data_IF_241394571545
#
_entry.id   IF_241394571545
#
_cell.length_a   1.000
_cell.length_b   1.000
_cell.length_c   1.000
_cell.angle_alpha   90.00
_cell.angle_beta   90.00
_cell.angle_gamma   90.00
#
_symmetry.space_group_name_H-M   'P 1'
#
loop_
_entity.id
_entity.type
_entity.pdbx_description
1 polymer ?
#
# COMPACT_ATOMS: atom_id res chain seq x y z
N UNK A 1 -11.65 0.54 -26.73
CA UNK A 1 -10.24 0.73 -26.41
C UNK A 1 -9.91 -1.12 -25.65
N UNK A 2 -8.70 -1.17 -25.82
CA UNK A 2 -7.73 -2.81 -25.35
C UNK A 2 -7.35 -2.41 -23.98
N UNK A 3 -7.87 -2.27 -22.78
CA UNK A 3 -7.23 -2.35 -21.43
C UNK A 3 -5.51 -3.18 -21.77
N UNK A 4 -4.64 -2.39 -21.23
CA UNK A 4 -3.09 -2.85 -21.08
C UNK A 4 -3.05 -3.75 -19.96
N UNK A 5 -4.20 -3.77 -18.84
CA UNK A 5 -4.41 -4.46 -18.23
C UNK A 5 -5.91 -5.24 -17.69
N UNK A 6 -6.22 -6.37 -17.43
CA UNK A 6 -7.63 -6.59 -16.98
C UNK A 6 -7.25 -7.55 -15.95
N UNK A 7 -7.96 -8.02 -15.13
CA UNK A 7 -8.27 -8.59 -13.62
C UNK A 7 -9.75 -9.37 -14.12
N UNK A 8 -10.13 -10.07 -14.08
CA UNK A 8 -11.57 -10.80 -13.64
C UNK A 8 -11.44 -11.31 -12.54
N UNK A 9 -12.45 -11.02 -11.74
CA UNK A 9 -12.81 -11.30 -10.49
C UNK A 9 -14.21 -11.65 -9.53
N UNK A 10 -13.99 -12.87 -9.21
CA UNK A 10 -15.51 -14.07 -9.09
C UNK A 10 -15.03 -14.46 -7.69
N UNK A 11 -15.56 -13.75 -6.61
CA UNK A 11 -15.27 -14.42 -5.34
C UNK A 11 -16.08 -15.28 -5.14
N UNK A 12 -17.64 -15.42 -5.86
CA UNK A 12 -18.56 -17.05 -5.47
C UNK A 12 -17.73 -18.03 -5.90
N UNK A 13 -16.64 -17.81 -6.79
CA UNK A 13 -16.41 -18.94 -7.42
C UNK A 13 -15.83 -20.16 -5.87
N UNK A 14 -16.46 -21.54 -6.53
CA UNK A 14 -15.84 -22.50 -5.25
C UNK A 14 -14.78 -23.17 -4.90
N UNK A 15 -13.36 -22.83 -5.66
CA UNK A 15 -12.29 -23.01 -5.43
C UNK A 15 -11.65 -21.44 -5.63
N UNK A 16 -10.46 -21.19 -4.25
CA UNK A 16 -9.61 -20.45 -4.58
C UNK A 16 -8.56 -20.76 -5.59
N UNK A 17 -8.70 -19.77 -6.90
CA UNK A 17 -7.88 -19.99 -8.05
C UNK A 17 -7.40 -18.74 -8.29
N UNK A 18 -5.97 -18.14 -8.49
CA UNK A 18 -5.45 -16.90 -8.68
C UNK A 18 -3.98 -17.48 -10.01
N UNK A 19 -4.10 -16.52 -10.79
CA UNK A 19 -3.88 -16.92 -12.50
C UNK A 19 -3.63 -15.56 -12.99
N UNK A 20 -1.81 -15.09 -13.19
CA UNK A 20 -1.46 -14.33 -13.91
C UNK A 20 -0.99 -14.77 -15.15
N UNK A 21 -1.36 -14.58 -16.53
CA UNK A 21 -0.51 -14.02 -17.53
C UNK A 21 -0.03 -12.88 -17.87
N UNK A 22 1.11 -12.46 -17.38
CA UNK A 22 1.73 -11.60 -17.64
C UNK A 22 1.80 -10.49 -19.04
N UNK A 23 2.36 -12.26 -19.64
CA UNK A 23 2.34 -11.74 -21.52
C UNK A 23 1.43 -10.94 -22.29
N UNK A 24 0.13 -11.48 -21.43
CA UNK A 24 -1.24 -10.92 -22.10
C UNK A 24 -2.02 -9.57 -20.91
N UNK A 25 -1.08 -9.20 -19.96
CA UNK A 25 -2.12 -8.15 -19.28
C UNK A 25 -3.08 -8.60 -18.03
N UNK A 26 -3.37 -10.23 -18.38
CA UNK A 26 -4.50 -10.54 -17.58
C UNK A 26 -4.23 -11.10 -16.28
N UNK A 27 -5.06 -11.12 -15.54
CA UNK A 27 -5.05 -11.79 -14.23
C UNK A 27 -6.69 -12.72 -13.90
N UNK A 28 -6.53 -13.77 -13.47
CA UNK A 28 -7.58 -14.48 -13.16
C UNK A 28 -7.90 -14.17 -11.47
N UNK A 29 -8.88 -13.64 -10.49
CA UNK A 29 -9.26 -14.17 -9.18
C UNK A 29 -10.31 -14.30 -9.24
N UNK A 30 -10.28 -15.90 -8.64
CA UNK A 30 -11.55 -16.56 -8.78
C UNK A 30 -11.68 -17.40 -7.09
N UNK A 31 -12.91 -17.38 -6.11
CA UNK A 31 -13.16 -17.78 -4.74
C UNK A 31 -12.27 -17.08 -3.70
N UNK A 32 -11.84 -15.49 -4.32
CA UNK A 32 -11.45 -14.92 -3.05
C UNK A 32 -12.18 -13.90 -2.64
N UNK A 33 -12.45 -13.26 -1.48
CA UNK A 33 -13.44 -12.31 -0.92
C UNK A 33 -12.56 -11.33 -0.24
N UNK A 34 -11.08 -11.35 -0.87
CA UNK A 34 -10.19 -10.18 -0.53
C UNK A 34 -9.86 -9.43 -1.74
N UNK A 35 -10.41 -8.49 -1.50
CA UNK A 35 -10.17 -7.34 -2.68
C UNK A 35 -9.23 -6.81 -2.88
N UNK A 36 -8.19 -6.68 -1.74
CA UNK A 36 -6.84 -6.62 -1.95
C UNK A 36 -6.14 -7.30 -2.78
N UNK A 37 -6.51 -8.38 -3.46
CA UNK A 37 -5.98 -9.42 -4.09
C UNK A 37 -6.04 -8.48 -5.80
N UNK A 38 -7.29 -7.98 -6.22
CA UNK A 38 -7.43 -7.32 -7.47
C UNK A 38 -6.89 -6.47 -7.37
N UNK A 39 -6.17 -5.64 -6.26
CA UNK A 39 -5.17 -4.27 -6.29
C UNK A 39 -4.10 -4.93 -6.45
N UNK A 40 -3.85 -6.15 -5.67
CA UNK A 40 -2.02 -6.07 -6.05
C UNK A 40 -1.96 -7.19 -7.29
N UNK A 41 -3.23 -7.41 -7.66
CA UNK A 41 -2.99 -8.02 -9.57
C UNK A 41 -2.43 -7.20 -10.34
N UNK A 42 -2.77 -5.82 -10.11
CA UNK A 42 -2.70 -4.31 -11.12
C UNK A 42 -0.97 -4.48 -10.86
N UNK A 43 -0.87 -4.23 -9.35
CA UNK A 43 0.33 -3.19 -8.70
C UNK A 43 1.63 -4.85 -9.36
N UNK A 44 1.28 -5.93 -9.03
CA UNK A 44 2.18 -6.94 -9.71
C UNK A 44 2.20 -6.95 -11.34
N UNK A 45 1.51 -7.07 -12.03
CA UNK A 45 1.26 -7.19 -13.62
C UNK A 45 2.52 -5.77 -13.93
N UNK A 46 2.02 -4.67 -13.52
CA UNK A 46 2.78 -3.09 -13.83
C UNK A 46 4.21 -3.11 -13.29
N UNK A 47 4.70 -3.85 -12.10
CA UNK A 47 6.06 -4.19 -11.86
C UNK A 47 6.38 -5.14 -13.21
N UNK A 48 5.73 -5.98 -13.53
CA UNK A 48 6.09 -6.89 -14.35
C UNK A 48 6.65 -5.61 -15.86
N UNK A 49 5.62 -4.72 -16.25
CA UNK A 49 5.76 -3.90 -17.68
C UNK A 49 6.91 -2.97 -16.86
N UNK A 50 6.97 -2.39 -16.28
CA UNK A 50 7.90 -1.81 -15.77
C UNK A 50 9.39 -2.16 -15.85
N UNK A 51 9.36 -3.60 -15.61
CA UNK A 51 10.67 -4.60 -15.44
C UNK A 51 11.51 -5.05 -16.92
N UNK A 52 10.29 -4.97 -17.64
CA UNK A 52 10.28 -5.37 -19.28
C UNK A 52 10.75 -4.12 -19.83
N UNK A 53 10.31 -2.47 -19.22
CA UNK A 53 11.26 -1.42 -19.62
C UNK A 53 12.55 -1.08 -19.14
N UNK A 54 12.93 -1.49 -18.50
CA UNK A 54 14.67 -2.17 -17.60
C UNK A 54 14.51 -1.36 -17.03
N UNK A 55 13.32 -0.94 -15.67
CA UNK A 55 12.77 -0.08 -14.60
C UNK A 55 12.95 -1.45 -13.43
N UNK A 56 12.48 -1.07 -12.48
CA UNK A 56 12.03 -2.00 -11.23
C UNK A 56 11.02 -2.18 -10.52
N UNK A 57 9.99 -2.50 -10.04
CA UNK A 57 9.07 -2.63 -9.24
C UNK A 57 9.37 -2.98 -7.43
N UNK A 58 9.26 -2.58 -6.43
CA UNK A 58 9.74 -2.57 -5.42
C UNK A 58 8.09 -2.85 -4.67
N UNK A 59 7.86 -3.72 -3.54
CA UNK A 59 7.50 -3.69 -2.84
C UNK A 59 8.04 -3.12 -1.15
N UNK A 60 7.25 -1.76 -1.15
CA UNK A 60 8.39 -0.79 -0.38
C UNK A 60 7.75 0.30 -0.24
N UNK A 61 7.61 0.62 1.16
CA UNK A 61 7.57 2.07 1.81
C UNK A 61 8.15 3.12 1.40
N UNK A 62 7.88 4.34 0.94
CA UNK A 62 8.92 5.53 1.00
C UNK A 62 8.71 6.55 1.30
N UNK A 63 9.28 7.77 1.56
CA UNK A 63 9.59 8.89 2.21
C UNK A 63 10.73 9.29 1.70
N UNK A 64 10.50 10.76 1.98
CA UNK A 64 11.46 12.18 1.78
C UNK A 64 11.87 12.65 3.48
N UNK A 65 13.33 12.68 3.46
CA UNK A 65 13.57 13.01 4.55
C UNK A 65 14.04 14.56 4.23
N UNK A 66 13.61 15.80 4.89
CA UNK A 66 14.17 17.42 4.79
C UNK A 66 15.31 17.26 5.87
N UNK A 67 16.47 17.47 5.63
CA UNK A 67 17.11 17.26 6.58
C UNK A 67 18.37 18.33 6.19
N UNK A 68 19.08 19.35 7.51
CA UNK A 68 20.41 19.53 7.27
C UNK A 68 21.35 18.16 6.99
N UNK A 69 22.18 18.79 5.78
CA UNK A 69 23.38 18.33 5.34
C UNK A 69 24.80 18.80 6.57
N UNK A 70 25.61 18.44 6.30
CA UNK A 70 27.21 18.67 7.45
C UNK A 70 27.67 19.96 7.07
N UNK A 71 27.32 20.23 5.77
CA UNK A 71 27.26 22.31 5.36
C UNK A 71 26.01 22.91 6.30
N UNK A 72 25.12 22.30 7.18
CA UNK A 72 24.13 23.08 7.49
C UNK A 72 23.28 23.58 5.92
N UNK A 73 22.65 22.98 4.91
CA UNK A 73 22.48 23.38 3.70
C UNK A 73 20.94 22.54 3.60
N UNK A 74 19.75 22.55 3.89
CA UNK A 74 18.59 22.27 3.84
C UNK A 74 18.40 20.87 2.81
N UNK A 75 18.03 19.72 2.68
CA UNK A 75 18.42 18.94 1.67
C UNK A 75 17.15 17.60 1.83
N UNK A 76 16.90 17.47 0.30
CA UNK A 76 15.37 16.58 0.52
C UNK A 76 16.10 15.24 0.35
N UNK A 77 15.64 14.38 1.22
CA UNK A 77 16.83 12.77 0.71
C UNK A 77 15.45 11.88 0.86
N UNK A 78 15.54 10.88 -0.56
CA UNK A 78 14.64 10.44 -1.06
C UNK A 78 15.12 8.69 0.07
N UNK A 79 13.67 8.22 0.66
CA UNK A 79 13.98 6.85 1.21
C UNK A 79 13.31 5.85 0.81
N UNK A 80 13.73 4.73 0.18
CA UNK A 80 12.43 3.31 -0.47
C UNK A 80 13.14 2.44 0.93
N UNK A 81 12.03 2.01 1.76
CA UNK A 81 12.37 0.81 2.68
C UNK A 81 11.67 -0.91 2.31
N UNK A 82 12.14 -1.57 1.79
CA UNK A 82 11.85 -3.00 1.25
C UNK A 82 12.41 -3.78 2.27
N UNK A 83 11.48 -5.04 2.19
CA UNK A 83 12.07 -6.26 3.23
C UNK A 83 10.80 -7.05 3.63
N UNK A 84 10.39 -8.25 4.12
CA UNK A 84 9.66 -9.21 4.47
C UNK A 84 8.62 -8.72 5.22
N UNK A 85 7.53 -9.23 5.27
CA UNK A 85 6.61 -8.85 6.08
C UNK A 85 6.94 -8.84 8.07
N UNK A 86 6.36 -8.34 8.49
CA UNK A 86 6.92 -7.89 10.03
C UNK A 86 7.98 -7.30 9.96
N UNK A 87 9.14 -7.06 9.32
CA UNK A 87 10.10 -5.87 9.40
C UNK A 87 10.17 -4.59 9.31
N UNK A 88 9.26 -3.93 10.21
CA UNK A 88 8.85 -2.28 10.64
C UNK A 88 8.91 -2.02 9.50
N UNK A 89 8.37 -2.24 8.09
CA UNK A 89 8.89 -1.33 6.96
C UNK A 89 7.81 -0.25 7.20
N UNK A 90 7.03 -0.18 7.27
CA UNK A 90 5.36 0.17 7.37
C UNK A 90 5.67 1.53 8.78
N UNK A 91 6.15 1.14 9.91
CA UNK A 91 6.75 1.58 11.03
C UNK A 91 7.48 2.56 10.48
N UNK A 92 8.87 2.25 10.16
CA UNK A 92 9.71 3.33 9.48
C UNK A 92 9.12 3.98 8.87
N UNK A 93 8.46 4.09 8.06
CA UNK A 93 7.84 4.89 6.48
C UNK A 93 6.84 6.24 7.35
N UNK A 94 6.56 5.40 8.00
CA UNK A 94 5.15 6.99 8.89
C UNK A 94 5.82 7.64 9.65
N UNK A 95 7.57 7.01 10.36
CA UNK A 95 8.36 7.71 11.74
C UNK A 95 8.80 8.80 11.39
N UNK A 96 8.21 10.00 12.21
CA UNK A 96 8.70 11.25 11.88
C UNK A 96 10.47 11.42 12.56
N UNK A 97 11.13 10.49 13.40
CA UNK A 97 12.59 10.77 13.48
C UNK A 97 12.33 11.44 14.75
N UNK A 98 11.46 12.27 15.15
CA UNK A 98 12.02 13.32 16.20
C UNK A 98 11.86 14.32 15.40
N UNK A 99 11.74 14.45 13.88
CA UNK A 99 12.54 15.75 13.28
C UNK A 99 11.05 17.23 13.79
N UNK A 100 12.29 18.12 13.75
CA UNK A 100 11.10 19.56 13.65
C UNK A 100 11.57 20.95 13.05
N UNK A 101 10.80 21.86 13.02
CA UNK A 101 11.14 23.22 12.53
C UNK A 101 11.22 22.95 11.02
N UNK A 102 11.98 23.39 10.37
CA UNK A 102 12.34 23.00 9.16
C UNK A 102 12.61 21.85 8.36
N UNK A 103 13.58 20.97 9.79
CA UNK A 103 13.64 19.50 9.54
C UNK A 103 12.33 18.69 9.10
N UNK A 104 12.15 17.40 8.62
CA UNK A 104 10.69 16.91 8.14
C UNK A 104 10.67 15.51 7.79
N UNK A 105 9.74 14.48 8.30
CA UNK A 105 9.68 13.59 7.38
C UNK A 105 8.14 13.18 6.66
N UNK A 106 8.21 13.36 5.55
CA UNK A 106 7.51 13.13 4.27
C UNK A 106 6.82 11.78 4.22
N UNK A 107 6.28 11.58 4.26
CA UNK A 107 5.58 10.11 3.97
C UNK A 107 5.29 10.37 2.53
N UNK A 108 5.63 9.13 1.74
CA UNK A 108 4.64 9.16 0.39
C UNK A 108 3.96 8.57 0.00
N UNK A 109 3.92 6.79 0.64
CA UNK A 109 3.13 6.18 -0.11
C UNK A 109 3.67 4.93 0.99
N UNK A 110 3.29 3.95 1.34
CA UNK A 110 3.84 2.27 1.54
C UNK A 110 2.80 1.02 1.13
N UNK A 111 3.15 0.82 -0.79
CA UNK A 111 2.74 -0.55 -1.02
C UNK A 111 3.85 -0.37 -2.08
N UNK A 112 3.60 -0.10 -3.32
CA UNK A 112 4.44 -0.23 -4.40
C UNK A 112 5.20 0.75 -5.07
N UNK A 113 6.50 1.02 -5.65
CA UNK A 113 7.39 2.05 -6.18
C UNK A 113 7.82 1.15 -7.42
N UNK A 114 7.59 2.42 -8.02
CA UNK A 114 8.72 2.07 -9.11
C UNK A 114 9.67 2.75 -9.60
N UNK A 115 10.92 2.22 -9.82
CA UNK A 115 12.05 2.53 -10.57
C UNK A 115 12.43 2.81 -11.58
N UNK A 116 12.64 3.83 -12.61
CA UNK A 116 13.40 3.72 -13.74
C UNK A 116 14.81 3.17 -13.82
N UNK A 117 15.08 3.44 -14.59
CA UNK A 117 16.99 2.93 -14.81
C UNK A 117 17.76 4.11 -15.06
N UNK A 118 17.22 5.52 -14.52
CA UNK A 118 18.23 6.97 -14.08
C UNK A 118 17.76 6.85 -12.29
N UNK A 119 17.28 5.63 -11.73
CA UNK A 119 16.81 5.94 -9.99
C UNK A 119 15.67 6.89 -9.85
N UNK A 120 14.72 7.17 -11.25
CA UNK A 120 13.88 8.18 -10.98
C UNK A 120 12.89 7.42 -10.12
N UNK A 121 11.83 7.51 -9.03
CA UNK A 121 10.97 6.76 -8.44
C UNK A 121 9.47 7.59 -8.74
N UNK A 122 8.88 6.87 -8.95
CA UNK A 122 6.64 7.08 -8.73
C UNK A 122 6.38 6.02 -7.82
N UNK A 123 5.65 6.47 -6.68
CA UNK A 123 4.72 5.86 -6.28
C UNK A 123 3.32 5.42 -6.89
N UNK A 124 2.63 4.52 -6.37
CA UNK A 124 1.69 3.73 -7.38
C UNK A 124 0.22 4.28 -6.93
N UNK A 125 0.34 4.88 -5.43
CA UNK A 125 -0.86 5.19 -4.95
C UNK A 125 -0.52 6.56 -4.36
N UNK A 126 -1.96 7.06 -3.95
CA UNK A 126 -1.94 8.56 -3.33
C UNK A 126 -2.49 8.26 -1.85
N UNK A 127 -2.87 7.37 -1.12
CA UNK A 127 -3.24 6.92 -0.07
C UNK A 127 -2.46 5.75 0.18
N UNK A 128 -2.69 5.46 1.72
CA UNK A 128 -2.89 4.15 2.35
C UNK A 128 -3.66 2.88 2.37
N UNK A 129 -3.59 1.75 2.20
CA UNK A 129 -3.90 0.91 2.06
C UNK A 129 -3.82 0.13 3.75
N UNK A 130 -4.77 0.17 4.41
CA UNK A 130 -4.50 -0.18 5.86
C UNK A 130 -5.26 -1.31 6.07
N UNK A 131 -4.76 -2.76 6.75
CA UNK A 131 -5.20 -3.46 7.31
C UNK A 131 -5.58 -3.26 8.51
N UNK A 132 -6.76 -3.87 8.76
CA UNK A 132 -7.90 -2.96 9.66
C UNK A 132 -7.56 -4.09 11.07
N UNK A 133 -7.25 -5.66 10.73
CA UNK A 133 -6.87 -6.38 11.69
C UNK A 133 -6.09 -6.57 12.94
N UNK A 134 -6.28 -6.60 14.26
CA UNK A 134 -5.28 -5.95 15.39
C UNK A 134 -5.23 -4.30 14.77
N UNK A 135 -5.49 -3.26 14.39
CA UNK A 135 -5.10 -2.17 14.80
C UNK A 135 -5.51 -1.27 16.31
N UNK A 136 -4.70 -1.04 16.33
CA UNK A 136 -4.83 -0.16 17.91
C UNK A 136 -4.21 1.43 17.79
N UNK A 137 -5.19 1.89 18.62
CA UNK A 137 -4.81 2.82 19.10
C UNK A 137 -4.04 3.42 19.69
N UNK A 138 -3.27 2.94 20.32
CA UNK A 138 -2.19 3.12 21.30
C UNK A 138 -0.89 2.83 21.00
N UNK A 139 -0.54 1.58 19.93
CA UNK A 139 0.21 1.32 19.31
C UNK A 139 0.59 2.12 18.07
N UNK A 140 -0.78 1.94 17.23
CA UNK A 140 -0.43 2.61 16.21
C UNK A 140 -1.72 3.67 15.52
N UNK A 141 -1.28 5.02 16.31
CA UNK A 141 -2.53 6.16 16.63
C UNK A 141 -2.70 6.78 15.35
N UNK A 142 -1.43 6.66 14.55
CA UNK A 142 -1.45 7.70 13.34
C UNK A 142 -1.88 6.63 12.23
N UNK A 143 -2.29 5.55 11.59
CA UNK A 143 -2.88 4.51 11.18
C UNK A 143 -4.40 4.65 11.90
N UNK A 144 -4.71 4.56 12.84
CA UNK A 144 -6.16 4.26 13.49
C UNK A 144 -6.93 5.46 13.03
N UNK A 145 -6.26 6.62 12.90
CA UNK A 145 -6.70 8.18 12.90
C UNK A 145 -7.26 7.92 11.71
N UNK A 146 -5.96 7.41 10.87
CA UNK A 146 -6.56 7.25 9.12
C UNK A 146 -8.15 6.75 8.69
N UNK A 147 -7.60 5.76 9.51
CA UNK A 147 -8.47 4.67 9.61
C UNK A 147 -10.17 4.89 9.58
N UNK A 148 -10.46 5.65 10.90
CA UNK A 148 -11.42 6.25 11.25
C UNK A 148 -11.98 7.73 10.82
N UNK A 149 -11.55 8.10 9.76
CA UNK A 149 -11.61 9.83 9.52
C UNK A 149 -13.23 8.98 8.18
N UNK A 150 -13.85 10.02 8.30
CA UNK A 150 -15.25 10.56 7.25
C UNK A 150 -14.30 10.29 6.30
N UNK A 151 -13.08 10.09 5.18
CA UNK A 151 -12.69 10.25 3.91
C UNK A 151 -11.67 8.66 4.10
N UNK A 152 -12.02 7.82 4.85
CA UNK A 152 -11.61 6.47 5.42
C UNK A 152 -12.83 5.58 4.33
N UNK A 153 -12.17 4.80 3.46
CA UNK A 153 -13.44 3.87 2.69
C UNK A 153 -12.84 2.61 3.31
N UNK A 154 -13.55 1.75 3.83
CA UNK A 154 -13.70 0.65 4.57
C UNK A 154 -14.40 -1.01 3.40
N UNK A 155 -13.46 -2.01 3.67
CA UNK A 155 -14.06 -3.20 3.24
C UNK A 155 -14.03 -4.10 4.20
N UNK A 156 -15.33 -4.73 3.94
CA UNK A 156 -15.45 -6.30 4.77
C UNK A 156 -15.12 -5.54 6.37
N UNK A 157 -15.46 -4.27 6.64
CA UNK A 157 -15.37 -4.18 8.46
C UNK A 157 -16.89 -3.95 8.84
N UNK A 158 -17.20 -4.20 10.07
CA UNK A 158 -18.14 -3.90 10.39
C UNK A 158 -19.07 -2.45 10.63
N UNK A 159 -19.40 -1.81 10.27
CA UNK A 159 -20.18 -0.37 10.58
C UNK A 159 -21.65 -0.51 10.51
N UNK A 160 -21.78 0.30 12.23
CA UNK A 160 -22.95 -0.09 12.85
C UNK A 160 -23.79 0.93 12.34
N UNK A 161 -25.69 0.90 12.67
CA UNK A 161 -26.12 1.92 12.33
C UNK A 161 -26.21 3.31 12.59
N UNK A 162 -25.50 3.64 13.91
CA UNK A 162 -25.08 4.95 14.18
C UNK A 162 -23.72 5.19 13.98
N UNK A 163 -22.97 4.67 12.72
CA UNK A 163 -21.88 5.21 12.26
C UNK A 163 -20.79 4.16 12.47
N UNK A 164 -20.41 3.55 13.85
CA UNK A 164 -19.63 3.17 14.65
C UNK A 164 -19.30 1.83 13.72
N UNK A 165 -17.77 2.15 13.69
CA UNK A 165 -17.00 1.11 12.89
C UNK A 165 -16.22 -0.19 14.19
N UNK A 166 -16.44 -1.46 14.00
CA UNK A 166 -15.75 -2.32 14.35
C UNK A 166 -14.46 -3.31 14.08
N UNK A 167 -13.65 -3.17 14.24
CA UNK A 167 -12.22 -3.79 13.30
C UNK A 167 -11.84 -4.99 14.06
N UNK A 168 -12.61 -5.56 14.98
CA UNK A 168 -12.52 -6.51 15.56
C UNK A 168 -13.41 -7.59 15.28
N UNK A 169 -14.53 -7.12 14.80
CA UNK A 169 -15.59 -8.15 14.24
C UNK A 169 -15.63 -8.31 13.17
N UNK A 170 -14.95 -10.18 12.73
CA UNK A 170 -14.90 -10.75 11.95
C UNK A 170 -16.53 -11.54 11.52
N UNK A 171 -17.34 -11.17 11.52
CA UNK A 171 -18.75 -11.59 11.22
C UNK A 171 -19.22 -11.57 9.86
N UNK A 172 -18.51 -10.98 9.31
CA UNK A 172 -18.46 -10.42 7.40
C UNK A 172 -17.30 -11.57 6.79
N UNK A 173 -16.26 -10.90 7.70
CA UNK A 173 -15.13 -12.20 6.84
C UNK A 173 -13.83 -11.30 7.58
N UNK A 174 -12.95 -12.03 7.74
CA UNK A 174 -11.36 -12.01 8.69
C UNK A 174 -10.31 -10.68 7.64
N UNK A 175 -11.07 -10.45 6.54
CA UNK A 175 -10.20 -9.61 5.61
C UNK A 175 -10.26 -8.08 5.80
N UNK A 176 -10.84 -7.49 6.80
CA UNK A 176 -10.94 -6.13 6.94
C UNK A 176 -9.70 -4.92 6.61
#
# INVERSE_FOLDING_TARGET
>A
ENPDLLSIYIPEWPERIMIAYPETGLTLILGSDYFGEAKKSFLRMAMYKVKEEGGLGFHAGSKLLRVYDKNHELKDVGFIMFGLSGTGKTTLTIHDHGLTGEEKSIVRQDDVIFMDENGYCVGTETGFFIKTEGLNPEQQGVLYKAATTDRAILENVKVYDDGKVDFDDVSLTSNG
#
